data_IF_618270054746
#
_entry.id   IF_618270054746
#
_cell.length_a   1.000
_cell.length_b   1.000
_cell.length_c   1.000
_cell.angle_alpha   90.00
_cell.angle_beta   90.00
_cell.angle_gamma   90.00
#
_symmetry.space_group_name_H-M   'P 1'
#
loop_
_entity.id
_entity.type
_entity.pdbx_description
1 polymer ?
#
# COMPACT_ATOMS: atom_id res chain seq x y z
N UNK A 1 -12.66 3.74 2.07
CA UNK A 1 -12.00 4.51 3.60
C UNK A 1 -10.88 4.68 3.89
N UNK A 2 -10.39 3.46 3.48
CA UNK A 2 -8.28 3.59 3.83
C UNK A 2 -7.93 4.57 2.64
N UNK A 3 -8.58 4.97 1.09
CA UNK A 3 -7.95 6.05 0.24
C UNK A 3 -8.08 7.16 0.85
N UNK A 4 -9.53 7.13 1.31
CA UNK A 4 -9.78 8.94 2.34
C UNK A 4 -8.71 9.34 3.20
N UNK A 5 -7.95 8.28 4.33
CA UNK A 5 -6.91 8.62 5.22
C UNK A 5 -5.75 8.61 4.62
N UNK A 6 -5.54 7.97 3.50
CA UNK A 6 -4.31 8.12 2.90
C UNK A 6 -4.19 8.97 2.13
N UNK A 7 -5.09 10.27 1.38
CA UNK A 7 -5.63 11.47 1.20
C UNK A 7 -4.98 12.34 1.70
N UNK A 8 -6.07 12.37 3.30
CA UNK A 8 -5.52 13.06 4.12
C UNK A 8 -4.35 13.16 4.89
N UNK A 9 -3.81 12.24 5.16
CA UNK A 9 -2.18 11.92 5.88
C UNK A 9 -1.64 12.81 5.03
N UNK A 10 -0.32 13.31 5.47
CA UNK A 10 1.09 14.36 4.73
C UNK A 10 2.15 13.07 4.90
N UNK A 11 2.18 12.83 3.45
CA UNK A 11 3.45 12.05 3.89
C UNK A 11 4.62 12.43 4.34
N UNK A 12 5.73 11.61 5.30
CA UNK A 12 6.61 11.77 5.58
C UNK A 12 7.71 12.02 5.53
N UNK A 13 8.79 12.72 4.82
CA UNK A 13 9.36 13.05 3.91
C UNK A 13 11.05 11.67 4.53
N UNK A 14 11.08 11.10 5.71
CA UNK A 14 11.25 10.02 5.82
C UNK A 14 11.45 8.83 4.90
N UNK A 15 10.21 9.05 4.16
CA UNK A 15 9.95 8.21 3.33
C UNK A 15 8.92 7.11 4.08
N UNK A 16 9.07 7.00 5.19
CA UNK A 16 7.67 6.45 6.11
C UNK A 16 7.69 7.13 7.48
N UNK A 17 6.67 6.04 8.41
CA UNK A 17 6.17 6.74 9.63
C UNK A 17 4.93 7.46 9.63
N UNK A 18 4.04 8.00 8.06
CA UNK A 18 3.51 8.84 8.07
C UNK A 18 2.30 7.86 9.48
N UNK A 19 1.84 6.59 8.82
CA UNK A 19 1.14 6.18 10.31
C UNK A 19 1.05 6.69 11.98
N UNK A 20 2.05 7.54 11.99
CA UNK A 20 2.24 8.23 13.44
C UNK A 20 1.23 9.03 13.91
N UNK A 21 0.68 9.54 12.54
CA UNK A 21 -0.18 10.43 12.63
C UNK A 21 -2.03 10.09 12.82
N UNK A 22 -1.72 9.07 12.55
CA UNK A 22 -3.02 8.44 13.60
C UNK A 22 -2.91 7.97 14.80
N UNK A 23 -1.87 8.58 15.49
CA UNK A 23 -1.99 8.06 17.22
C UNK A 23 -0.87 6.87 17.37
N UNK A 24 -0.52 6.15 16.05
CA UNK A 24 0.05 4.71 15.70
C UNK A 24 1.55 4.88 16.46
N UNK A 25 1.58 3.71 17.45
CA UNK A 25 3.50 4.19 17.75
C UNK A 25 4.00 4.17 16.71
N UNK A 26 6.13 4.38 16.91
CA UNK A 26 6.80 3.88 15.90
C UNK A 26 6.76 2.69 15.43
N UNK A 27 7.16 1.87 14.15
CA UNK A 27 7.84 0.74 14.33
C UNK A 27 8.93 -0.24 15.25
N UNK A 28 7.74 -1.15 16.14
CA UNK A 28 9.41 -1.57 17.34
C UNK A 28 10.51 -2.31 16.19
N UNK A 29 10.19 -2.78 15.10
CA UNK A 29 11.26 -3.49 13.95
C UNK A 29 12.18 -2.52 13.93
N UNK A 30 12.01 -1.31 13.68
CA UNK A 30 13.09 -0.33 12.94
C UNK A 30 13.74 0.43 14.26
N UNK A 31 12.78 0.43 15.70
CA UNK A 31 13.53 1.00 16.64
C UNK A 31 14.35 0.45 17.58
N UNK A 32 14.30 -1.60 16.99
CA UNK A 32 15.02 -2.49 17.41
C UNK A 32 16.33 -2.83 16.99
N UNK A 33 15.73 -3.22 15.85
CA UNK A 33 16.82 -3.63 14.62
C UNK A 33 17.59 -2.75 13.52
N UNK A 34 17.13 -1.54 13.73
CA UNK A 34 17.73 -0.57 13.41
C UNK A 34 17.55 -0.63 11.04
N UNK A 35 16.83 -1.40 11.16
CA UNK A 35 16.29 -1.76 9.76
C UNK A 35 14.62 -1.53 9.61
N UNK A 36 14.29 -0.86 8.68
CA UNK A 36 12.77 -1.31 8.27
C UNK A 36 12.40 -2.28 7.80
N UNK A 37 10.92 -2.35 9.04
CA UNK A 37 10.45 -4.06 8.13
C UNK A 37 9.95 -3.83 6.33
N UNK A 38 9.56 -5.05 6.28
CA UNK A 38 8.88 -5.03 4.82
C UNK A 38 7.71 -4.31 4.35
N UNK A 39 6.73 -3.51 5.82
CA UNK A 39 5.81 -3.16 5.92
C UNK A 39 5.86 -1.70 6.05
N UNK A 40 7.38 -1.20 6.21
CA UNK A 40 7.35 -0.28 6.54
C UNK A 40 7.55 1.00 5.54
N UNK A 41 6.87 2.20 5.75
CA UNK A 41 6.82 3.27 4.38
C UNK A 41 5.58 2.83 3.62
N UNK A 42 4.81 1.62 4.37
CA UNK A 42 3.52 1.47 3.19
C UNK A 42 2.71 2.55 3.00
N UNK A 43 2.14 3.25 4.47
CA UNK A 43 0.91 4.18 4.39
C UNK A 43 1.56 5.65 3.99
N UNK A 44 3.05 6.20 3.80
CA UNK A 44 3.79 7.16 3.18
C UNK A 44 3.32 6.95 1.44
N UNK A 45 3.56 5.36 1.32
CA UNK A 45 3.59 5.03 -0.04
C UNK A 45 2.28 5.49 -0.98
N UNK A 46 0.83 5.37 -0.08
CA UNK A 46 -0.88 5.27 -0.19
C UNK A 46 -0.50 6.71 -0.17
N UNK A 47 0.03 7.37 0.66
CA UNK A 47 -0.12 9.29 0.58
C UNK A 47 0.81 9.60 -0.53
N UNK A 48 1.89 8.86 -1.05
CA UNK A 48 2.18 9.70 -2.03
C UNK A 48 1.49 9.38 -3.53
N UNK A 49 1.30 8.01 -3.78
CA UNK A 49 0.86 7.69 -4.71
C UNK A 49 -0.87 8.24 -5.33
N UNK A 50 -1.62 8.61 -3.96
CA UNK A 50 -2.94 9.55 -4.02
C UNK A 50 -2.79 10.92 -4.61
N UNK A 51 -1.68 11.17 -4.55
CA UNK A 51 -0.77 12.62 -4.61
C UNK A 51 -0.24 12.29 -6.16
N UNK A 52 -0.32 11.29 -6.77
CA UNK A 52 0.38 11.10 -8.05
C UNK A 52 2.27 11.16 -8.16
N UNK A 53 2.69 11.02 -6.98
CA UNK A 53 3.91 10.66 -6.64
C UNK A 53 4.51 9.91 -6.58
N UNK A 54 4.42 9.13 -7.96
CA UNK A 54 4.16 7.36 -7.92
C UNK A 54 6.18 7.54 -7.55
N UNK A 55 7.03 7.85 -7.80
CA UNK A 55 8.29 7.77 -7.90
C UNK A 55 8.26 7.89 -6.16
N UNK A 56 8.32 8.82 -5.48
CA UNK A 56 8.39 8.80 -4.12
C UNK A 56 7.60 7.63 -3.55
N UNK A 57 6.34 7.19 -3.93
CA UNK A 57 5.30 6.22 -2.99
C UNK A 57 6.42 4.89 -3.66
N UNK A 58 6.94 4.36 -4.36
CA UNK A 58 7.59 3.34 -4.98
C UNK A 58 9.20 3.50 -4.00
N UNK A 59 9.64 4.68 -3.97
CA UNK A 59 11.00 4.84 -2.93
C UNK A 59 10.96 4.50 -1.89
N UNK A 60 9.40 4.92 -1.16
CA UNK A 60 8.85 4.80 0.04
C UNK A 60 8.41 2.92 0.29
N UNK A 61 8.00 2.67 -0.36
CA UNK A 61 7.63 1.30 -0.53
C UNK A 61 6.66 0.67 -1.47
N UNK A 62 7.49 -0.36 -2.30
CA UNK A 62 7.16 -0.81 -3.64
C UNK A 62 5.69 -1.54 -4.01
N UNK A 63 5.76 -2.40 -2.76
CA UNK A 63 4.57 -2.91 -2.58
C UNK A 63 3.41 -2.40 -2.26
N UNK A 64 3.73 -1.13 -1.47
CA UNK A 64 2.50 -0.65 -0.95
C UNK A 64 2.03 0.23 -2.27
N UNK A 65 2.83 0.90 -3.04
CA UNK A 65 2.46 1.25 -4.26
C UNK A 65 1.52 0.69 -5.46
N UNK A 66 1.57 -0.87 -5.21
CA UNK A 66 1.24 -2.53 -6.02
C UNK A 66 -0.38 -1.69 -5.31
N UNK A 67 -0.23 -2.15 -4.18
CA UNK A 67 -1.46 -2.09 -3.20
C UNK A 67 -2.48 -0.80 -3.51
N UNK A 68 -1.86 0.30 -3.26
CA UNK A 68 -2.70 1.41 -3.33
C UNK A 68 -3.19 1.49 -4.88
N UNK A 69 -2.71 1.21 -5.90
CA UNK A 69 -2.79 1.09 -6.92
C UNK A 69 -4.33 0.33 -7.23
N UNK A 70 -3.79 -0.97 -6.70
CA UNK A 70 -5.12 -1.64 -6.91
C UNK A 70 -6.65 -1.32 -6.44
N UNK A 71 -6.39 -1.12 -4.91
CA UNK A 71 -7.29 -0.01 -4.07
C UNK A 71 -8.24 0.84 -4.74
N UNK A 72 -7.25 1.95 -5.60
CA UNK A 72 -7.73 2.85 -6.23
C UNK A 72 -9.05 2.61 -7.56
N UNK A 73 -8.07 0.91 -7.92
CA UNK A 73 -8.94 0.42 -9.39
C UNK A 73 -10.13 -0.62 -9.36
N UNK A 74 -9.82 -1.33 -8.16
CA UNK A 74 -11.16 -1.83 -7.17
C UNK A 74 -12.05 -1.34 -6.54
N UNK A 75 -11.46 -0.50 -5.57
CA UNK A 75 -12.09 0.15 -4.80
C UNK A 75 -13.96 0.71 -5.24
N UNK A 76 -13.62 1.86 -6.44
CA UNK A 76 -14.87 1.74 -7.14
C UNK A 76 -15.29 0.68 -7.69
N UNK A 77 -15.03 -0.32 -8.64
CA UNK A 77 -15.45 -1.52 -9.14
C UNK A 77 -16.42 -1.99 -8.40
N UNK A 78 -15.48 -2.18 -7.23
CA UNK A 78 -16.12 -3.01 -5.92
C UNK A 78 -17.76 -2.22 -5.31
N UNK A 79 -17.47 -0.73 -5.28
CA UNK A 79 -18.17 -0.27 -4.59
C UNK A 79 -19.61 -0.27 -5.99
N UNK A 80 -19.35 -0.09 -6.56
CA UNK A 80 -20.71 0.27 -8.01
C UNK A 80 -21.08 -1.46 -8.00
N UNK A 81 -20.28 -2.57 -8.28
CA UNK A 81 -20.62 -3.25 -8.22
C UNK A 81 -21.79 -4.50 -6.80
N UNK A 82 -21.11 -3.66 -5.94
CA UNK A 82 -21.96 -3.65 -4.19
C UNK A 82 -23.56 -3.13 -4.41
N UNK A 83 -23.41 -2.03 -4.73
CA UNK A 83 -24.68 -0.72 -5.68
C UNK A 83 -25.51 -1.57 -6.16
N UNK A 84 -25.21 -2.63 -7.69
CA UNK A 84 -26.37 -2.90 -8.64
C UNK A 84 -26.51 -4.05 -8.12
N UNK A 85 -26.04 -5.15 -7.10
CA UNK A 85 -26.57 -5.87 -6.99
C UNK A 85 -25.71 -7.50 -7.59
N UNK A 86 -24.87 -7.15 -8.83
CA UNK A 86 -24.31 -7.60 -9.45
C UNK A 86 -23.38 -7.56 -9.82
N UNK A 87 -22.66 -8.79 -10.12
CA UNK A 87 -20.98 -8.46 -10.60
C UNK A 87 -20.82 -7.93 -11.84
N UNK A 88 -20.55 -6.08 -11.54
CA UNK A 88 -20.43 -6.02 -13.31
C UNK A 88 -19.48 -6.09 -13.86
N UNK A 89 -19.32 -7.07 -14.93
CA UNK A 89 -18.53 -6.96 -15.89
C UNK A 89 -17.65 -8.32 -15.90
N UNK A 90 -16.50 -8.11 -14.47
CA UNK A 90 -15.93 -9.32 -14.37
C UNK A 90 -15.94 -10.08 -12.87
N UNK A 91 -16.13 -11.10 -13.08
CA UNK A 91 -15.89 -12.30 -12.08
C UNK A 91 -14.73 -12.29 -10.89
N UNK A 92 -14.71 -11.98 -9.88
CA UNK A 92 -12.73 -12.06 -9.08
C UNK A 92 -13.21 -13.92 -9.30
N UNK A 93 -11.85 -14.28 -10.11
CA UNK A 93 -11.44 -16.00 -9.59
C UNK A 93 -10.56 -15.60 -8.33
N UNK A 94 -10.41 -17.04 -7.69
CA UNK A 94 -9.66 -17.24 -6.66
C UNK A 94 -8.60 -17.06 -7.06
N UNK A 95 -7.75 -17.68 -8.41
CA UNK A 95 -7.03 -17.72 -9.35
C UNK A 95 -6.02 -16.17 -9.06
N UNK A 96 -7.14 -14.96 -9.52
CA UNK A 96 -6.58 -13.73 -9.64
C UNK A 96 -6.14 -12.88 -9.01
N UNK A 97 -7.00 -13.26 -7.34
CA UNK A 97 -6.55 -12.96 -5.65
C UNK A 97 -5.59 -13.28 -5.33
N UNK A 98 -5.06 -15.19 -5.69
CA UNK A 98 -3.58 -15.41 -5.36
C UNK A 98 -2.82 -15.12 -6.21
N UNK A 99 -2.53 -14.82 -7.56
CA UNK A 99 -1.36 -14.23 -8.33
C UNK A 99 -1.33 -13.39 -8.08
N UNK A 100 -2.30 -12.09 -7.83
CA UNK A 100 -2.04 -10.13 -7.46
C UNK A 100 -1.60 -10.06 -6.06
N UNK A 101 -2.16 -11.23 -5.09
CA UNK A 101 -1.69 -11.45 -3.58
C UNK A 101 -0.72 -11.33 -3.48
N UNK A 102 0.17 -12.62 -4.48
CA UNK A 102 1.48 -13.57 -4.62
C UNK A 102 2.54 -12.56 -4.91
N UNK A 103 2.12 -11.64 -6.21
CA UNK A 103 3.29 -10.71 -6.91
C UNK A 103 3.05 -9.29 -5.68
N UNK A 104 2.15 -8.87 -5.27
CA UNK A 104 2.20 -7.77 -4.11
C UNK A 104 3.23 -8.36 -2.65
N UNK A 105 3.35 -9.85 -2.93
CA UNK A 105 3.92 -10.10 -1.54
C UNK A 105 5.50 -10.28 -2.14
N UNK A 106 5.93 -10.82 -3.03
CA UNK A 106 6.72 -11.17 -3.33
C UNK A 106 7.48 -9.39 -3.78
N UNK A 107 7.03 -8.94 -4.67
CA UNK A 107 7.58 -7.06 -4.61
C UNK A 107 8.12 -6.84 -3.42
N UNK A 108 6.87 -6.88 -2.62
CA UNK A 108 7.52 -6.04 -0.99
C UNK A 108 8.46 -7.21 -0.57
N UNK A 109 8.97 -8.40 -0.79
CA UNK A 109 10.33 -8.93 -0.25
C UNK A 109 11.29 -8.83 -0.70
N UNK A 110 11.29 -8.94 -2.28
CA UNK A 110 12.42 -8.04 -2.91
C UNK A 110 12.32 -6.84 -2.64
N UNK A 111 11.56 -5.93 -2.90
CA UNK A 111 12.10 -4.44 -2.20
C UNK A 111 12.96 -4.53 -0.84
N UNK A 112 12.33 -5.10 -0.29
CA UNK A 112 12.91 -5.22 1.65
C UNK A 112 14.02 -6.17 1.31
N UNK A 113 14.33 -6.96 0.62
CA UNK A 113 15.81 -7.64 0.73
C UNK A 113 16.72 -6.59 0.33
N UNK A 114 16.39 -6.05 -0.96
CA UNK A 114 17.29 -5.36 -1.56
C UNK A 114 17.85 -3.61 -0.69
N UNK A 115 16.65 -3.62 0.01
CA UNK A 115 17.05 -2.72 1.10
C UNK A 115 17.91 -2.77 1.92
N UNK A 116 17.84 -4.13 2.62
CA UNK A 116 18.87 -4.79 3.40
C UNK A 116 20.00 -4.70 3.34
N UNK A 117 20.60 -5.63 2.41
CA UNK A 117 21.66 -5.73 1.26
C UNK A 117 22.26 -4.00 1.05
#
# INVERSE_FOLDING_TARGET
>A
MLLGVACWLDPDSRGFGTHQQLGLPPCTFSSVFGIRCPSCGMTTSWSHALRGELVLAARSNAGGLLLALLSVLSGPWLLVSGIRGNWTGWYPNEWIVVVVGGVVLMTTLIDWIWRCL
#
